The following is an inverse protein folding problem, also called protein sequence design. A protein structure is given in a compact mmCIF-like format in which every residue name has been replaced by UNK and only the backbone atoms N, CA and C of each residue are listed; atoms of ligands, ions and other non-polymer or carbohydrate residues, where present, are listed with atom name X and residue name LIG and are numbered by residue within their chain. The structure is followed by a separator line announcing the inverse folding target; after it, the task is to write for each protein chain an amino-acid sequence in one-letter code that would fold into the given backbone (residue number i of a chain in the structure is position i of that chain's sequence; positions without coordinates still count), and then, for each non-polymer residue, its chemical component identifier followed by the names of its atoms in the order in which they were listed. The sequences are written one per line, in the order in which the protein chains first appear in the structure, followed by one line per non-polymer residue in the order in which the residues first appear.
data_IF_803570935969
#
_entry.id   IF_803570935969
#
_cell.length_a   1.000
_cell.length_b   1.000
_cell.length_c   1.000
_cell.angle_alpha   90.00
_cell.angle_beta   90.00
_cell.angle_gamma   90.00
#
_symmetry.space_group_name_H-M   'P 1'
#
loop_
_entity.id
_entity.type
_entity.pdbx_description
1 polymer ?
#
# COMPACT_ATOMS: atom_id res chain seq x y z
N UNK A 1 -1.64 19.31 -23.78
CA UNK A 1 -1.09 19.06 -22.55
C UNK A 1 -2.08 18.48 -21.70
N UNK A 2 -1.77 17.51 -20.84
CA UNK A 2 -2.51 16.95 -19.65
C UNK A 2 -3.06 17.83 -18.87
N UNK A 3 -3.93 17.72 -17.91
CA UNK A 3 -4.20 18.30 -17.17
C UNK A 3 -4.24 18.11 -15.96
N UNK A 4 -4.04 18.47 -15.12
CA UNK A 4 -3.58 18.26 -13.36
C UNK A 4 -4.63 17.04 -12.87
N UNK A 5 -5.75 17.10 -13.17
CA UNK A 5 -6.27 15.51 -13.58
C UNK A 5 -5.86 14.58 -13.90
N UNK A 6 -5.07 14.67 -14.98
CA UNK A 6 -5.22 13.59 -16.09
C UNK A 6 -3.43 13.02 -15.09
N UNK A 7 -2.73 13.80 -14.75
CA UNK A 7 -1.30 13.71 -14.28
C UNK A 7 -1.31 13.04 -13.43
N UNK A 8 -2.38 13.29 -12.58
CA UNK A 8 -2.62 12.64 -10.94
C UNK A 8 -3.10 11.19 -10.94
N UNK A 9 -3.87 10.95 -11.97
CA UNK A 9 -4.62 9.60 -12.10
C UNK A 9 -3.37 8.53 -12.97
N UNK A 10 -2.41 9.29 -13.93
CA UNK A 10 -1.54 8.59 -14.33
C UNK A 10 -0.87 8.17 -13.03
N UNK A 11 -0.46 9.09 -12.16
CA UNK A 11 0.59 9.14 -11.03
C UNK A 11 0.18 7.90 -10.45
N UNK A 12 -1.38 8.01 -9.89
CA UNK A 12 -2.25 6.90 -9.33
C UNK A 12 -1.74 5.28 -9.79
N UNK A 13 -2.08 5.38 -11.24
CA UNK A 13 -2.17 3.76 -11.63
C UNK A 13 -0.46 3.53 -11.57
N UNK A 14 0.23 4.38 -11.73
CA UNK A 14 1.13 3.84 -11.62
C UNK A 14 2.11 3.37 -10.16
N UNK A 15 1.59 3.98 -9.70
CA UNK A 15 1.67 3.82 -7.88
C UNK A 15 1.58 2.63 -7.81
N UNK A 16 -0.32 2.58 -8.21
CA UNK A 16 -0.73 1.12 -7.98
C UNK A 16 -0.23 -0.19 -8.34
N UNK A 17 0.45 -0.16 -9.59
CA UNK A 17 1.11 -1.31 -10.44
C UNK A 17 2.56 -1.26 -9.48
N UNK A 18 3.36 -0.79 -9.37
CA UNK A 18 4.64 -0.80 -8.41
C UNK A 18 3.86 -1.75 -7.24
N UNK A 19 2.93 -1.17 -6.42
CA UNK A 19 2.50 -1.26 -5.48
C UNK A 19 1.87 -2.82 -5.29
N UNK A 20 1.44 -3.43 -6.60
CA UNK A 20 0.74 -4.85 -6.64
C UNK A 20 2.60 -5.88 -7.04
N UNK A 21 3.06 -5.35 -7.82
CA UNK A 21 4.32 -5.73 -7.74
C UNK A 21 4.86 -6.48 -6.24
N UNK A 22 4.94 -5.53 -5.77
CA UNK A 22 5.84 -5.31 -4.30
C UNK A 22 4.99 -6.09 -3.27
N UNK A 23 3.25 -5.99 -3.52
CA UNK A 23 2.44 -6.81 -2.99
C UNK A 23 2.78 -8.30 -2.81
N UNK A 24 2.75 -8.50 -4.27
CA UNK A 24 2.36 -9.99 -4.75
C UNK A 24 4.27 -10.75 -4.12
N UNK A 25 5.20 -9.85 -4.43
CA UNK A 25 6.69 -10.42 -3.75
C UNK A 25 6.66 -10.35 -2.19
N UNK A 26 6.16 -9.66 -1.73
CA UNK A 26 5.82 -9.91 -0.15
C UNK A 26 5.09 -11.52 0.31
N UNK A 27 3.99 -10.98 -0.71
CA UNK A 27 2.88 -12.63 -0.43
C UNK A 27 3.50 -13.70 -0.26
N UNK A 28 4.31 -13.85 -1.65
CA UNK A 28 5.78 -15.01 -2.01
C UNK A 28 6.51 -15.20 -0.58
N UNK A 29 6.90 -14.25 0.25
CA UNK A 29 7.89 -14.37 0.83
C UNK A 29 7.51 -14.86 2.21
N UNK A 30 5.81 -13.72 2.64
CA UNK A 30 5.82 -13.82 4.24
C UNK A 30 4.43 -14.57 4.33
N UNK A 31 3.84 -14.66 3.46
CA UNK A 31 1.96 -14.81 3.41
C UNK A 31 1.50 -14.23 2.72
N UNK A 32 0.14 -14.34 2.26
CA UNK A 32 -1.22 -13.47 2.06
C UNK A 32 -1.80 -13.04 3.46
N UNK A 33 -2.09 -11.70 3.65
CA UNK A 33 -3.10 -10.95 4.57
C UNK A 33 -4.55 -11.47 3.89
N UNK A 34 -5.23 -11.83 4.92
CA UNK A 34 -6.81 -12.31 4.18
C UNK A 34 -7.66 -11.49 4.93
N UNK A 35 -8.97 -11.31 4.65
CA UNK A 35 -9.78 -10.96 4.97
C UNK A 35 -10.80 -11.76 5.39
N UNK A 36 -11.78 -11.61 6.68
CA UNK A 36 -12.52 -12.26 7.54
C UNK A 36 -13.12 -13.74 6.70
N UNK A 37 -13.43 -12.88 5.50
CA UNK A 37 -14.36 -14.02 4.45
C UNK A 37 -13.36 -15.49 3.98
N UNK A 38 -12.02 -14.75 4.01
CA UNK A 38 -10.88 -15.67 3.85
C UNK A 38 -10.22 -14.92 2.80
N UNK A 39 -10.75 -14.19 1.62
CA UNK A 39 -10.13 -13.80 0.53
C UNK A 39 -8.74 -13.25 0.63
N UNK A 40 -8.12 -12.49 -0.20
CA UNK A 40 -6.72 -12.16 -0.29
C UNK A 40 -7.04 -10.56 0.00
N UNK A 41 -6.01 -9.93 0.91
CA UNK A 41 -6.39 -8.12 0.88
C UNK A 41 -5.54 -7.55 0.80
N UNK A 42 -5.53 -6.14 -0.27
CA UNK A 42 -4.88 -5.83 -0.77
C UNK A 42 -4.38 -4.17 -0.21
N UNK A 43 -3.37 -3.17 -0.13
CA UNK A 43 -3.33 -2.07 -0.02
C UNK A 43 -4.26 -1.35 -0.85
N UNK A 44 -4.89 -0.32 -0.41
CA UNK A 44 -5.89 0.18 -1.87
C UNK A 44 -5.37 2.24 -1.76
N UNK A 45 -4.34 2.46 -2.51
CA UNK A 45 -4.41 4.00 -2.71
C UNK A 45 -5.50 4.94 -3.07
N UNK A 46 -5.70 5.79 -2.09
CA UNK A 46 -6.88 6.24 -1.44
C UNK A 46 -6.72 8.34 -2.54
N UNK A 47 -5.49 8.04 -2.78
CA UNK A 47 -5.09 9.23 -3.63
C UNK A 47 -4.33 10.51 -3.19
N UNK A 48 -3.79 11.21 -3.66
CA UNK A 48 -2.74 12.61 -2.96
C UNK A 48 -3.36 13.48 -2.50
N UNK A 49 -3.51 13.90 -1.24
CA UNK A 49 -3.89 14.96 -0.59
C UNK A 49 -3.98 14.47 1.01
N UNK A 50 -4.72 15.45 1.80
CA UNK A 50 -5.07 15.16 3.50
C UNK A 50 -6.32 14.58 3.49
N UNK A 51 -6.28 13.31 3.45
CA UNK A 51 -7.58 13.06 4.19
C UNK A 51 -7.65 12.32 5.63
N UNK A 52 -8.49 12.89 6.53
CA UNK A 52 -8.86 12.15 8.07
C UNK A 52 -7.58 10.98 8.43
N UNK A 53 -7.58 11.02 9.37
CA UNK A 53 -7.78 9.40 10.04
C UNK A 53 -7.24 8.15 8.79
N UNK A 54 -5.98 7.20 9.42
CA UNK A 54 -5.65 6.70 8.85
C UNK A 54 -3.86 6.92 7.92
N UNK A 55 -3.62 8.02 7.99
CA UNK A 55 -2.86 8.48 6.74
C UNK A 55 -1.57 7.96 7.60
N UNK A 56 -0.70 7.60 6.36
CA UNK A 56 0.67 7.04 6.06
C UNK A 56 0.89 8.03 5.43
N UNK A 57 2.01 8.94 6.09
CA UNK A 57 2.55 9.75 5.10
C UNK A 57 4.35 9.86 5.27
N UNK A 58 4.72 9.04 4.13
CA UNK A 58 6.38 8.79 3.88
C UNK A 58 7.16 9.33 3.16
N UNK A 59 6.54 10.72 2.92
CA UNK A 59 7.30 11.50 1.64
C UNK A 59 6.37 12.82 2.10
N UNK A 60 7.71 13.96 2.32
CA UNK A 60 7.27 15.16 2.25
C UNK A 60 6.95 15.75 1.30
N UNK A 61 7.31 14.84 -0.28
CA UNK A 61 7.07 15.73 -1.12
C UNK A 61 5.38 15.42 -2.23
N UNK A 62 5.06 13.99 -1.70
CA UNK A 62 4.06 13.50 -1.98
C UNK A 62 3.06 13.10 -0.94
N UNK A 63 1.65 13.39 -0.69
CA UNK A 63 0.97 13.05 0.06
C UNK A 63 0.35 11.51 -0.28
N UNK A 64 0.84 10.41 -0.18
CA UNK A 64 0.21 9.43 -0.45
C UNK A 64 -0.78 8.58 0.19
N UNK A 65 -2.35 8.40 0.56
CA UNK A 65 -2.53 8.03 1.26
C UNK A 65 -3.50 6.15 1.13
N UNK A 66 -2.52 5.53 1.72
CA UNK A 66 -2.61 4.18 1.86
C UNK A 66 -3.65 3.30 2.61
N UNK A 67 -4.68 2.23 2.48
CA UNK A 67 -5.43 1.78 3.57
C UNK A 67 -5.77 0.81 2.80
N UNK A 68 -6.19 -0.09 4.23
CA UNK A 68 -6.43 -1.54 4.29
C UNK A 68 -7.42 -2.08 5.02
N UNK A 69 -7.83 -3.18 4.87
CA UNK A 69 -9.71 -3.22 5.60
C UNK A 69 -9.75 -3.70 6.30
N UNK A 70 -8.70 -4.61 7.05
CA UNK A 70 -9.00 -5.42 8.42
C UNK A 70 -7.39 -5.71 8.72
N UNK A 71 -7.25 -5.89 10.02
CA UNK A 71 -5.66 -6.04 10.65
C UNK A 71 -5.90 -7.66 10.88
N UNK A 72 -4.89 -8.10 11.20
CA UNK A 72 -4.74 -9.61 11.60
C UNK A 72 -3.17 -10.18 11.76
N UNK A 73 -2.70 -11.43 11.71
CA UNK A 73 -1.17 -11.83 11.81
C UNK A 73 -1.04 -12.79 11.00
N UNK A 74 0.29 -12.52 9.82
CA UNK A 74 0.07 -13.85 9.39
C UNK A 74 0.96 -15.29 9.49
N UNK A 75 0.81 -16.00 9.12
CA UNK A 75 0.76 -17.54 9.25
C UNK A 75 2.45 -17.50 9.26
N UNK A 76 3.52 -16.75 9.06
CA UNK A 76 4.62 -16.99 9.26
C UNK A 76 5.28 -16.98 11.05
N UNK A 77 6.20 -17.65 10.70
CA UNK A 77 7.18 -17.69 11.88
C UNK A 77 7.33 -16.56 13.49
N UNK A 78 7.41 -14.88 12.64
CA UNK A 78 7.26 -13.95 13.48
C UNK A 78 5.90 -13.54 13.73
N UNK A 79 4.98 -14.22 13.32
CA UNK A 79 3.66 -13.80 13.49
C UNK A 79 3.16 -12.29 13.17
N UNK A 80 4.01 -11.77 11.97
CA UNK A 80 4.11 -10.60 11.39
C UNK A 80 2.09 -10.08 10.99
N UNK A 81 2.03 -8.45 11.85
CA UNK A 81 0.86 -7.91 11.40
C UNK A 81 0.95 -7.39 10.60
N UNK A 82 -0.47 -7.36 9.91
CA UNK A 82 -1.09 -6.84 8.63
C UNK A 82 -0.27 -5.80 8.39
N UNK A 83 -0.19 -4.76 9.83
CA UNK A 83 0.21 -3.46 9.69
C UNK A 83 1.64 -3.57 9.40
N UNK A 84 2.56 -4.19 9.89
CA UNK A 84 3.78 -4.27 9.66
C UNK A 84 4.01 -4.68 7.97
N UNK A 85 2.96 -5.65 7.41
CA UNK A 85 3.54 -6.16 6.62
C UNK A 85 3.35 -4.95 5.29
N UNK A 86 2.22 -4.47 5.46
CA UNK A 86 1.40 -3.17 4.72
C UNK A 86 3.01 -1.95 4.83
N UNK A 87 3.35 -2.26 6.04
CA UNK A 87 3.86 -0.72 5.84
C UNK A 87 5.44 -0.92 5.50
N UNK A 88 5.98 -2.41 5.49
CA UNK A 88 7.04 -2.77 4.53
C UNK A 88 6.92 -2.33 3.40
N UNK A 89 5.46 -2.69 3.10
CA UNK A 89 5.39 -2.46 1.30
C UNK A 89 5.64 -1.01 1.12
N UNK A 90 4.70 -0.10 1.83
CA UNK A 90 4.40 1.56 1.87
C UNK A 90 6.13 2.06 1.74
N UNK A 91 7.24 1.65 3.05
CA UNK A 91 8.32 2.06 2.91
C UNK A 91 9.14 1.86 1.23
N UNK A 92 9.07 0.31 1.03
CA UNK A 92 10.02 -0.22 -0.17
C UNK A 92 9.60 0.51 -1.37
N UNK A 93 7.99 0.96 -1.38
CA UNK A 93 7.18 2.04 -2.95
C UNK A 93 8.59 3.11 -2.26
N UNK A 94 8.55 3.87 -1.43
CA UNK A 94 8.81 5.31 -0.80
C UNK A 94 10.33 4.86 -1.43
N UNK A 95 10.86 4.16 -1.01
CA UNK A 95 12.99 3.94 -1.13
C UNK A 95 12.75 3.48 -2.55
N UNK A 96 12.10 3.45 -3.57
CA UNK A 96 12.65 3.70 -4.25
C UNK A 96 12.02 4.37 -5.70
N UNK A 97 10.97 5.04 -5.42
CA UNK A 97 10.27 6.12 -6.32
C UNK A 97 10.14 7.62 -5.60
N UNK A 98 10.80 7.41 -4.16
CA UNK A 98 11.19 8.52 -3.46
C UNK A 98 12.08 9.79 -3.69
#
# INVERSE_FOLDING_TARGET
LADLTELTELAESCIQFALDYLYQQACARRGTPILSDGTAQNLVVLGMGKLGAWELNYSSDIDLIFAYQQDGVLADRKETSYGEFFSRICRSLVKNHG
#
